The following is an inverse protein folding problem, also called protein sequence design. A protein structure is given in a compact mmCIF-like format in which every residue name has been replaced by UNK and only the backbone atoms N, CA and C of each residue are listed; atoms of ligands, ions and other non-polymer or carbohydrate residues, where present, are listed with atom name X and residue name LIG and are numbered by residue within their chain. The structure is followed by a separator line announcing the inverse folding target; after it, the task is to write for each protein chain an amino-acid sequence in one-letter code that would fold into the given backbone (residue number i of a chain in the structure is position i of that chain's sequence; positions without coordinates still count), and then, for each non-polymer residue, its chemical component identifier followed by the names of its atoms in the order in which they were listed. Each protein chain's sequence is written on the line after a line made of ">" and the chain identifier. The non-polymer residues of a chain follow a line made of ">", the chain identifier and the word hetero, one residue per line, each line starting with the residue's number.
data_IF_898540496423
#
_entry.id   IF_898540496423
#
_cell.length_a   1.000
_cell.length_b   1.000
_cell.length_c   1.000
_cell.angle_alpha   90.00
_cell.angle_beta   90.00
_cell.angle_gamma   90.00
#
_symmetry.space_group_name_H-M   'P 1'
#
loop_
_entity.id
_entity.type
_entity.pdbx_description
1 polymer ?
#
# COMPACT_ATOMS: atom_id res chain seq x y z
N UNK A 1 13.14 -4.78 27.64
CA UNK A 1 12.24 -5.49 27.58
C UNK A 1 11.15 -5.18 28.07
N UNK A 2 10.39 -4.67 26.43
CA UNK A 2 8.75 -4.60 26.61
C UNK A 2 8.10 -5.47 26.86
N UNK A 3 6.95 -5.68 27.72
CA UNK A 3 6.05 -6.61 28.45
C UNK A 3 5.79 -7.85 27.20
N UNK A 4 6.07 -7.55 25.67
CA UNK A 4 5.00 -8.37 24.67
C UNK A 4 6.32 -9.31 23.87
N UNK A 5 7.53 -9.16 24.12
CA UNK A 5 8.62 -9.64 23.23
C UNK A 5 8.77 -9.16 22.03
N UNK A 6 7.55 -8.19 21.50
CA UNK A 6 8.26 -7.43 20.09
C UNK A 6 9.29 -6.68 20.57
N UNK A 7 10.13 -6.63 20.13
CA UNK A 7 11.49 -5.42 20.14
C UNK A 7 11.38 -4.71 18.84
N UNK A 8 11.02 -3.87 19.53
CA UNK A 8 11.16 -2.16 18.72
C UNK A 8 11.79 -2.15 17.75
N UNK A 9 11.77 -1.87 16.25
CA UNK A 9 13.43 -1.48 15.61
C UNK A 9 14.08 -0.19 16.06
N UNK A 10 15.38 -0.83 15.67
CA UNK A 10 16.21 0.44 15.83
C UNK A 10 16.04 1.73 15.51
N UNK A 11 15.84 3.34 16.03
CA UNK A 11 15.79 4.45 15.30
C UNK A 11 16.20 4.35 13.90
N UNK A 12 17.89 3.77 13.18
CA UNK A 12 17.97 3.66 11.80
C UNK A 12 17.12 3.10 11.20
N UNK A 13 16.52 2.28 11.84
CA UNK A 13 15.74 1.17 10.89
C UNK A 13 14.18 2.02 10.81
N UNK A 14 13.99 2.30 11.65
CA UNK A 14 12.22 3.13 11.62
C UNK A 14 12.36 4.48 10.77
N UNK A 15 13.55 5.19 10.59
CA UNK A 15 14.08 6.27 9.21
C UNK A 15 14.42 5.80 8.08
N UNK A 16 14.98 4.42 7.89
CA UNK A 16 15.14 3.98 6.76
C UNK A 16 14.16 3.73 5.68
N UNK A 17 12.69 2.77 7.17
CA UNK A 17 11.06 2.72 6.87
C UNK A 17 10.64 4.06 5.89
N UNK A 18 10.69 5.06 6.68
CA UNK A 18 10.41 6.39 6.54
C UNK A 18 10.82 7.11 5.24
N UNK A 19 12.06 6.58 4.95
CA UNK A 19 12.86 7.01 3.59
C UNK A 19 12.13 6.28 2.80
N UNK A 20 11.29 5.06 2.41
CA UNK A 20 10.83 4.13 1.85
C UNK A 20 10.04 4.75 1.39
N UNK A 21 8.76 4.81 2.37
CA UNK A 21 7.47 4.97 2.69
C UNK A 21 7.58 6.96 1.56
N UNK A 22 8.27 7.02 1.82
CA UNK A 22 8.58 9.10 1.42
C UNK A 22 8.48 8.61 0.07
N UNK A 23 9.37 8.05 -0.51
CA UNK A 23 10.00 7.43 -2.10
C UNK A 23 8.65 7.01 -2.55
N UNK A 24 8.23 5.69 -2.27
CA UNK A 24 6.58 5.20 -2.78
C UNK A 24 5.57 6.74 -2.83
N UNK A 25 5.41 7.79 -2.16
CA UNK A 25 4.53 8.61 -1.99
C UNK A 25 5.09 9.33 -3.14
N UNK A 26 6.16 9.82 -3.74
CA UNK A 26 6.72 10.41 -4.41
C UNK A 26 6.90 9.83 -5.91
N UNK A 27 7.07 8.47 -6.11
CA UNK A 27 7.02 7.63 -7.24
C UNK A 27 5.25 7.72 -7.91
N UNK A 28 3.88 7.40 -7.23
CA UNK A 28 3.54 7.42 -7.13
C UNK A 28 2.54 9.12 -7.34
N UNK A 29 3.24 9.86 -7.11
CA UNK A 29 2.63 11.39 -7.85
C UNK A 29 3.17 11.55 -8.48
N UNK A 30 4.24 11.25 -8.89
CA UNK A 30 5.26 11.23 -10.46
C UNK A 30 4.25 10.53 -11.33
N UNK A 31 3.98 9.28 -11.25
CA UNK A 31 3.01 8.87 -11.96
C UNK A 31 1.51 9.16 -12.30
N UNK A 32 1.07 10.65 -11.57
CA UNK A 32 -0.14 11.16 -11.71
C UNK A 32 -1.11 11.31 -10.73
N UNK A 33 -0.67 9.72 -9.33
CA UNK A 33 -2.02 9.07 -8.41
C UNK A 33 -1.69 10.22 -7.21
N UNK A 34 -2.74 10.61 -6.80
CA UNK A 34 -3.09 11.19 -5.59
C UNK A 34 -2.28 10.05 -4.37
N UNK A 35 -1.18 11.04 -3.75
CA UNK A 35 -0.66 9.63 -2.98
C UNK A 35 -0.25 10.45 -1.49
N UNK A 36 -0.67 9.69 0.01
CA UNK A 36 0.04 10.52 1.10
C UNK A 36 0.71 9.33 2.10
N UNK A 37 1.22 10.06 3.25
CA UNK A 37 1.52 9.16 3.83
C UNK A 37 0.60 9.11 5.18
N UNK A 38 -0.03 8.23 5.80
CA UNK A 38 -1.06 7.68 7.18
C UNK A 38 -0.38 8.24 7.93
N UNK A 39 -1.63 9.19 8.60
CA UNK A 39 -1.08 10.09 10.24
C UNK A 39 -0.24 11.29 9.93
N UNK A 40 -0.38 11.68 8.24
CA UNK A 40 0.19 13.03 8.06
C UNK A 40 -0.65 14.23 7.83
N UNK A 41 -0.12 15.41 8.15
CA UNK A 41 -1.03 16.90 8.40
C UNK A 41 -1.71 16.81 7.47
N UNK A 42 -2.84 16.30 6.51
CA UNK A 42 -3.72 15.79 5.58
C UNK A 42 -5.29 15.81 5.94
N UNK A 43 -5.71 16.34 5.33
CA UNK A 43 -7.38 16.13 6.07
C UNK A 43 -7.87 14.46 5.84
N UNK A 44 -8.45 13.48 6.72
CA UNK A 44 -8.95 12.56 6.33
C UNK A 44 -9.59 12.00 5.48
N UNK A 45 -10.43 12.43 4.68
CA UNK A 45 -11.09 12.50 3.52
C UNK A 45 -10.81 12.25 1.95
N UNK A 46 -8.64 12.28 2.32
CA UNK A 46 -8.35 12.46 1.25
C UNK A 46 -8.15 10.93 0.32
N UNK A 47 -8.80 11.59 -1.04
CA UNK A 47 -8.65 10.18 -1.84
C UNK A 47 -7.48 9.80 -2.35
N UNK A 48 -7.11 8.63 -2.56
CA UNK A 48 -6.03 8.35 -3.32
C UNK A 48 -4.93 7.33 -2.45
N UNK A 49 -3.89 6.76 -2.80
CA UNK A 49 -2.82 5.92 -2.47
C UNK A 49 -2.32 6.61 -0.58
N UNK A 50 -2.61 5.21 0.11
CA UNK A 50 -2.18 5.69 1.57
C UNK A 50 -1.06 5.15 1.78
N UNK A 51 0.07 5.51 2.39
CA UNK A 51 1.33 4.75 2.60
C UNK A 51 1.12 4.72 3.83
N UNK A 52 1.46 3.41 4.36
CA UNK A 52 1.36 2.67 5.95
C UNK A 52 3.04 2.82 6.25
N UNK A 53 3.55 3.11 7.40
CA UNK A 53 4.67 2.47 7.49
C UNK A 53 4.98 1.56 9.29
N UNK A 54 4.87 -0.18 8.87
CA UNK A 54 4.65 -0.46 10.30
C UNK A 54 6.14 -0.36 10.94
N UNK A 55 5.89 0.27 12.08
CA UNK A 55 7.46 0.34 13.26
C UNK A 55 7.79 -0.90 13.25
N UNK A 56 6.90 -1.94 14.12
CA UNK A 56 6.80 -3.04 14.72
C UNK A 56 7.24 -4.34 13.45
N UNK A 57 7.07 -4.52 12.17
CA UNK A 57 7.68 -5.53 10.77
C UNK A 57 8.84 -6.37 11.20
N UNK A 58 9.00 -7.24 11.12
CA UNK A 58 10.21 -7.84 11.43
C UNK A 58 11.29 -7.89 10.30
N UNK A 59 12.18 -8.07 10.28
CA UNK A 59 13.39 -7.91 9.54
C UNK A 59 12.79 -8.62 7.84
N UNK A 60 12.72 -9.63 7.95
CA UNK A 60 12.11 -10.39 6.68
C UNK A 60 10.23 -10.28 6.43
N UNK A 61 9.84 -8.74 6.65
CA UNK A 61 8.35 -8.56 6.44
C UNK A 61 8.23 -6.91 6.03
N UNK A 62 7.47 -6.89 4.58
CA UNK A 62 7.47 -5.34 4.57
C UNK A 62 7.20 -4.29 5.43
N UNK A 63 8.04 -3.55 5.53
CA UNK A 63 7.90 -2.46 6.61
C UNK A 63 6.86 -1.00 6.11
N UNK A 64 6.50 -1.10 4.81
CA UNK A 64 6.14 -0.15 4.29
C UNK A 64 4.89 -0.97 3.14
N UNK A 65 3.85 -0.50 3.60
CA UNK A 65 2.31 -1.35 2.73
C UNK A 65 1.94 0.28 2.15
N UNK A 66 0.55 -0.26 1.30
CA UNK A 66 0.05 0.56 0.32
C UNK A 66 -1.25 0.24 0.37
N UNK A 67 -2.33 1.39 0.79
CA UNK A 67 -3.77 0.69 0.62
C UNK A 67 -4.01 2.33 -0.37
N UNK A 68 -5.51 1.31 -0.99
CA UNK A 68 -6.22 2.39 -1.98
C UNK A 68 -7.75 2.90 -1.29
N UNK A 69 -7.51 4.20 -1.03
CA UNK A 69 -8.72 4.95 0.02
C UNK A 69 -9.64 6.01 -1.13
N UNK A 70 -10.51 5.31 -1.45
CA UNK A 70 -11.57 5.57 -2.21
C UNK A 70 -12.46 7.06 -1.68
N UNK A 71 -13.09 7.67 -2.34
CA UNK A 71 -13.87 8.72 -2.11
C UNK A 71 -15.08 8.10 -0.31
N UNK A 72 -14.72 8.93 0.44
CA UNK A 72 -15.80 8.65 1.42
C UNK A 72 -17.04 8.35 1.43
N UNK A 73 -17.65 9.21 -0.10
CA UNK A 73 -19.11 8.61 -0.46
C UNK A 73 -18.99 6.83 -0.68
N UNK A 74 -18.01 6.73 -1.36
CA UNK A 74 -18.22 5.12 -1.94
C UNK A 74 -18.70 4.03 -0.26
N UNK A 75 -17.58 4.29 0.20
CA UNK A 75 -17.63 3.80 1.26
C UNK A 75 -19.18 3.84 2.34
N UNK A 76 -19.48 5.25 2.65
CA UNK A 76 -20.94 5.28 3.09
C UNK A 76 -21.76 5.03 2.59
N UNK A 77 -21.93 4.68 1.15
CA UNK A 77 -23.37 4.11 0.21
C UNK A 77 -23.24 2.57 0.32
N UNK A 78 -22.02 1.97 0.48
CA UNK A 78 -21.41 0.59 0.67
C UNK A 78 -22.22 0.37 2.37
N UNK A 79 -22.05 1.05 3.50
CA UNK A 79 -22.35 1.01 4.83
C UNK A 79 -23.78 1.36 4.49
N UNK A 80 -24.17 2.04 3.90
CA UNK A 80 -25.93 2.16 4.39
C UNK A 80 -26.83 1.31 3.52
N UNK A 81 -25.77 0.78 2.08
CA UNK A 81 -26.74 -0.73 2.02
C UNK A 81 -26.51 -1.90 2.32
N UNK A 82 -25.40 -1.86 3.03
CA UNK A 82 -25.51 -2.94 4.18
C UNK A 82 -26.40 -2.70 5.49
N UNK A 83 -26.47 -1.60 6.20
CA UNK A 83 -27.71 -1.52 7.14
C UNK A 83 -28.79 -1.01 6.81
N UNK A 84 -29.14 -1.40 5.19
CA UNK A 84 -30.52 -1.87 4.95
C UNK A 84 -31.24 -3.00 4.94
N UNK A 85 -29.83 -3.94 4.67
CA UNK A 85 -30.60 -5.29 4.79
C UNK A 85 -29.73 -5.82 3.04
N UNK A 86 -29.02 -4.93 2.49
CA UNK A 86 -28.77 -5.60 1.64
C UNK A 86 -27.55 -6.35 1.59
N UNK A 87 -27.76 -7.58 0.85
CA UNK A 87 -26.80 -8.65 0.57
C UNK A 87 -25.51 -8.17 0.48
N UNK A 88 -24.16 -9.31 1.66
CA UNK A 88 -22.66 -8.95 1.14
C UNK A 88 -22.51 -8.97 -0.51
N UNK A 89 -22.84 -9.45 -1.36
CA UNK A 89 -22.69 -9.40 -3.15
C UNK A 89 -23.17 -8.61 -3.30
N UNK A 90 -24.77 -7.44 -3.64
CA UNK A 90 -24.98 -6.48 -3.88
C UNK A 90 -23.74 -5.60 -4.44
N UNK A 91 -23.44 -4.87 -5.49
CA UNK A 91 -22.87 -4.12 -6.32
C UNK A 91 -22.53 -2.86 -5.31
N UNK A 92 -22.94 -2.44 -4.98
CA UNK A 92 -22.92 -1.01 -4.05
C UNK A 92 -22.02 -1.48 -2.34
N UNK A 93 -22.23 -2.61 -2.08
CA UNK A 93 -21.91 -3.40 -1.17
C UNK A 93 -20.01 -3.71 -1.54
N UNK A 94 -20.21 -4.24 -2.55
CA UNK A 94 -18.59 -5.10 -3.21
C UNK A 94 -17.79 -3.73 -3.58
N UNK A 95 -18.65 -2.46 -4.15
CA UNK A 95 -17.92 -1.43 -5.00
C UNK A 95 -16.48 -1.29 -3.97
N UNK A 96 -16.32 -0.61 -2.86
CA UNK A 96 -15.43 -0.10 -2.56
C UNK A 96 -13.97 -1.38 -2.54
N UNK A 97 -14.44 -2.85 -2.58
CA UNK A 97 -13.45 -3.60 -2.30
C UNK A 97 -13.08 -3.60 -3.94
N UNK A 98 -14.14 -3.96 -4.85
CA UNK A 98 -13.59 -3.92 -6.22
C UNK A 98 -12.88 -2.83 -6.74
N UNK A 99 -12.69 -1.82 -6.41
CA UNK A 99 -12.04 -0.48 -6.43
C UNK A 99 -10.32 -1.09 -5.83
N UNK A 100 -10.71 -1.18 -5.05
CA UNK A 100 -9.12 -1.31 -4.01
C UNK A 100 -8.35 -2.04 -4.73
N UNK A 101 -8.89 -3.48 -5.47
CA UNK A 101 -7.93 -4.73 -5.43
C UNK A 101 -7.73 -4.11 -7.32
N UNK A 102 -8.56 -3.69 -7.97
CA UNK A 102 -8.04 -3.18 -9.59
C UNK A 102 -6.87 -1.95 -9.18
N UNK A 103 -7.03 -1.20 -8.12
CA UNK A 103 -5.70 -0.22 -7.96
C UNK A 103 -4.74 -0.78 -7.29
N UNK A 104 -4.78 -1.73 -6.40
CA UNK A 104 -3.72 -2.92 -6.26
C UNK A 104 -2.53 -3.42 -7.27
N UNK A 105 -3.49 -3.40 -8.54
CA UNK A 105 -2.57 -4.34 -9.62
C UNK A 105 -1.75 -2.89 -10.60
N UNK A 106 -2.27 -2.05 -10.40
CA UNK A 106 -2.26 -0.57 -10.82
C UNK A 106 -1.00 0.00 -9.68
N UNK A 107 -1.25 0.06 -8.66
CA UNK A 107 -0.10 0.40 -7.63
C UNK A 107 0.88 -0.42 -7.92
N UNK A 108 1.00 -1.53 -7.64
CA UNK A 108 2.22 -2.80 -8.00
C UNK A 108 2.81 -2.17 -9.72
N UNK A 109 2.52 -2.54 -10.57
CA UNK A 109 2.72 -2.22 -11.69
C UNK A 109 3.49 -0.55 -12.34
N UNK A 110 2.81 0.75 -11.40
CA UNK A 110 3.48 1.93 -11.38
C UNK A 110 4.82 1.76 -10.39
N UNK A 111 4.78 1.19 -9.15
CA UNK A 111 6.09 1.25 -8.45
C UNK A 111 7.01 -0.26 -8.62
N UNK A 112 6.53 -1.16 -9.48
CA UNK A 112 7.66 -1.59 -10.30
C UNK A 112 8.89 -0.93 -11.30
N UNK A 113 7.57 -0.15 -11.76
CA UNK A 113 8.55 0.85 -13.21
C UNK A 113 9.00 1.90 -12.80
N UNK A 114 8.63 2.31 -11.08
CA UNK A 114 9.37 3.35 -10.67
C UNK A 114 10.64 2.69 -9.68
N UNK A 115 11.18 1.10 -9.96
CA UNK A 115 12.10 0.58 -9.85
C UNK A 115 12.50 0.48 -8.01
N UNK A 116 10.53 0.56 -7.78
CA UNK A 116 10.63 -0.41 -5.98
C UNK A 116 10.04 -1.81 -6.11
N UNK A 117 10.41 -2.29 -5.44
CA UNK A 117 9.96 -3.80 -5.03
C UNK A 117 8.90 -3.89 -4.14
N UNK A 118 7.39 -4.20 -4.82
CA UNK A 118 6.43 -4.01 -4.59
C UNK A 118 5.79 -5.70 -5.19
N UNK A 119 4.60 -5.73 -4.18
CA UNK A 119 4.09 -6.76 -4.25
C UNK A 119 2.22 -6.85 -3.70
N UNK A 120 1.81 -7.34 -4.30
CA UNK A 120 0.27 -8.09 -3.97
C UNK A 120 0.41 -8.63 -2.14
N UNK A 121 -0.09 -7.69 -1.48
CA UNK A 121 -0.77 -8.48 -0.09
C UNK A 121 -1.81 -9.69 -0.67
N UNK A 122 -1.22 -10.72 0.33
CA UNK A 122 -2.18 -12.10 -0.41
C UNK A 122 -2.80 -12.32 1.18
N UNK A 123 -2.98 -11.37 2.18
CA UNK A 123 -3.91 -11.98 3.43
C UNK A 123 -5.23 -11.61 2.95
N UNK A 124 -5.70 -12.35 3.28
CA UNK A 124 -7.25 -11.99 3.41
C UNK A 124 -8.26 -10.93 4.21
N UNK A 125 -7.30 -10.77 5.13
CA UNK A 125 -7.76 -9.45 6.06
C UNK A 125 -7.25 -8.33 4.92
N UNK A 126 -6.10 -8.21 4.34
CA UNK A 126 -5.70 -6.71 3.47
C UNK A 126 -5.29 -6.94 2.01
N UNK A 127 -6.91 -7.66 1.33
CA UNK A 127 -6.44 -7.90 0.10
C UNK A 127 -5.90 -7.15 -0.90
N UNK A 128 -6.55 -6.09 -0.81
CA UNK A 128 -6.62 -4.79 -1.90
C UNK A 128 -4.91 -3.91 -1.59
N UNK A 129 -4.21 -4.08 -0.34
CA UNK A 129 -2.80 -3.74 0.01
C UNK A 129 -1.63 -3.97 -0.90
N UNK A 130 -0.98 -3.02 -0.98
CA UNK A 130 0.54 -3.30 -1.82
C UNK A 130 1.18 -3.32 -0.86
N UNK A 131 2.77 -4.58 -0.89
CA UNK A 131 3.66 -4.59 0.00
C UNK A 131 4.58 -4.05 -0.94
N UNK A 132 5.69 -3.22 0.03
CA UNK A 132 6.98 -2.75 -0.66
C UNK A 132 8.31 -2.94 0.30
N UNK A 133 8.83 -3.53 -0.42
CA UNK A 133 10.38 -3.89 0.34
C UNK A 133 12.14 -3.30 0.04
N UNK A 134 11.62 -2.26 -0.42
CA UNK A 134 13.05 -1.47 -0.93
C UNK A 134 13.04 -1.45 -2.15
N UNK A 135 14.06 -0.90 -2.75
CA UNK A 135 14.30 -0.60 -3.78
C UNK A 135 14.90 -1.32 -5.00
N UNK A 136 15.11 -1.63 -5.79
CA UNK A 136 15.25 -3.01 -6.87
C UNK A 136 17.02 -2.59 -6.64
N UNK A 137 17.61 -1.59 -6.47
CA UNK A 137 19.11 -0.99 -6.52
C UNK A 137 20.02 -1.19 -5.70
N UNK A 138 18.88 -1.94 -4.22
CA UNK A 138 20.01 -2.52 -3.05
C UNK A 138 19.90 -3.77 -3.07
N UNK A 139 19.37 -4.69 -4.13
CA UNK A 139 19.14 -5.71 -4.09
C UNK A 139 20.64 -5.92 -5.36
N UNK A 140 21.71 -7.40 -4.66
CA UNK A 140 22.77 -7.85 -5.86
C UNK A 140 22.44 -7.73 -6.90
N UNK A 141 23.21 -7.80 -7.69
CA UNK A 141 22.97 -7.86 -9.08
C UNK A 141 22.59 -8.87 -10.08
N UNK A 142 23.05 -9.98 -8.82
CA UNK A 142 22.03 -11.35 -9.46
C UNK A 142 20.46 -11.58 -9.35
N UNK A 143 20.14 -10.72 -8.03
CA UNK A 143 18.67 -10.72 -7.91
C UNK A 143 17.61 -9.70 -8.27
N UNK A 144 18.37 -9.01 -9.36
CA UNK A 144 17.90 -7.44 -9.78
C UNK A 144 16.66 -8.02 -10.72
N UNK A 145 15.81 -8.26 -10.78
CA UNK A 145 14.55 -8.81 -11.54
C UNK A 145 15.40 -7.78 -12.78
N UNK A 146 15.38 -8.46 -14.11
CA UNK A 146 15.11 -8.27 -15.59
C UNK A 146 13.88 -7.92 -16.45
N UNK A 147 13.13 -6.83 -15.65
CA UNK A 147 12.04 -6.33 -16.02
C UNK A 147 12.22 -5.97 -17.78
N UNK A 148 12.08 -6.91 -19.03
CA UNK A 148 11.60 -6.44 -20.29
C UNK A 148 10.04 -6.34 -20.24
N UNK A 149 10.59 -4.92 -20.68
CA UNK A 149 8.76 -4.42 -21.18
C UNK A 149 8.23 -4.85 -22.11
N UNK A 150 7.25 -6.16 -22.16
CA UNK A 150 6.55 -6.68 -23.45
C UNK A 150 6.45 -5.30 -24.85
N UNK A 151 7.40 -5.73 -25.87
CA UNK A 151 6.83 -5.21 -27.46
C UNK A 151 8.24 -4.08 -27.38
N UNK A 152 9.36 -4.42 -26.84
CA UNK A 152 10.37 -3.29 -27.62
C UNK A 152 10.62 -4.29 -29.15
#
# INVERSE_FOLDING_TARGET
>A
MTEFGFARASDDVIARRGELAEQVVQALRRAGLPAFRDGGSGSPDRVGAVVHVDPDAETASAAVSVGWRCDPGVARAALDALAAGSPADAPVVRRPGSIGLRMQGALVGILLSAGLIATPEHDEMNPDHVLVFGQMSDLPPALRPTFVPPGS
#
